data_IF_224254755968
#
_entry.id   IF_224254755968
#
_cell.length_a   1.000
_cell.length_b   1.000
_cell.length_c   1.000
_cell.angle_alpha   90.00
_cell.angle_beta   90.00
_cell.angle_gamma   90.00
#
_symmetry.space_group_name_H-M   'P 1'
#
loop_
_entity.id
_entity.type
_entity.pdbx_description
1 polymer ?
#
# COMPACT_ATOMS: atom_id res chain seq x y z
N UNK A 1 6.30 -44.74 -73.48
CA UNK A 1 5.99 -45.35 -72.22
C UNK A 1 6.29 -44.07 -70.93
N UNK A 2 5.72 -43.66 -69.77
CA UNK A 2 5.47 -42.96 -68.96
C UNK A 2 6.38 -42.53 -68.11
N UNK A 3 6.66 -40.89 -68.89
CA UNK A 3 7.31 -40.05 -67.48
C UNK A 3 6.51 -39.68 -66.35
N UNK A 4 7.36 -39.92 -64.93
CA UNK A 4 6.97 -40.25 -63.97
C UNK A 4 7.43 -38.51 -63.31
N UNK A 5 6.93 -37.76 -63.47
CA UNK A 5 7.22 -36.39 -62.31
C UNK A 5 6.50 -36.96 -60.90
N UNK A 6 7.21 -36.74 -60.42
CA UNK A 6 7.63 -36.56 -59.29
C UNK A 6 6.88 -34.85 -58.21
N UNK A 7 5.30 -35.08 -57.95
CA UNK A 7 4.68 -33.68 -57.31
C UNK A 7 4.79 -33.65 -56.21
N UNK A 8 5.54 -32.92 -55.65
CA UNK A 8 5.84 -32.30 -54.19
C UNK A 8 4.80 -31.48 -54.14
N UNK A 9 3.88 -32.02 -52.72
CA UNK A 9 2.81 -31.87 -52.34
C UNK A 9 3.48 -30.75 -51.31
N UNK A 10 3.42 -29.23 -51.25
CA UNK A 10 4.17 -28.91 -49.75
C UNK A 10 2.35 -29.25 -48.98
N UNK A 11 3.01 -29.77 -48.53
CA UNK A 11 2.38 -29.70 -47.15
C UNK A 11 2.12 -28.31 -46.59
N UNK A 12 0.44 -27.82 -45.82
CA UNK A 12 0.35 -26.91 -44.84
C UNK A 12 1.30 -26.96 -43.73
N UNK A 13 2.20 -26.44 -43.36
CA UNK A 13 2.43 -26.53 -41.87
C UNK A 13 1.40 -25.66 -41.16
N UNK A 14 0.63 -26.83 -40.21
CA UNK A 14 -0.44 -26.36 -39.59
C UNK A 14 0.98 -26.39 -38.34
N UNK A 15 0.69 -24.50 -37.86
CA UNK A 15 1.62 -24.54 -36.22
C UNK A 15 1.47 -25.01 -35.00
N UNK A 16 2.06 -25.98 -34.71
CA UNK A 16 2.17 -26.45 -33.52
C UNK A 16 1.99 -25.71 -32.60
N UNK A 17 1.02 -25.33 -31.53
CA UNK A 17 1.10 -24.63 -30.68
C UNK A 17 1.80 -25.22 -29.58
N UNK A 18 3.16 -24.69 -29.11
CA UNK A 18 3.97 -25.70 -28.60
C UNK A 18 3.17 -25.10 -26.90
N UNK A 19 3.41 -26.67 -26.34
CA UNK A 19 3.39 -26.46 -25.01
C UNK A 19 4.08 -25.59 -23.95
N UNK A 20 3.08 -24.80 -23.60
CA UNK A 20 3.54 -23.93 -22.48
C UNK A 20 3.48 -24.66 -20.93
N UNK A 21 4.59 -24.38 -20.38
CA UNK A 21 4.58 -25.32 -18.53
C UNK A 21 4.21 -24.20 -17.89
N UNK A 22 4.03 -25.00 -16.75
CA UNK A 22 3.20 -24.02 -15.74
C UNK A 22 4.08 -22.87 -15.08
N UNK A 23 5.76 -22.70 -15.24
CA UNK A 23 6.55 -21.62 -14.69
C UNK A 23 6.32 -20.57 -16.29
N UNK A 24 5.75 -21.18 -16.99
CA UNK A 24 5.59 -20.06 -18.32
C UNK A 24 4.19 -19.37 -18.08
N UNK A 25 3.53 -20.08 -17.48
CA UNK A 25 2.10 -19.10 -17.32
C UNK A 25 1.67 -17.42 -16.54
N UNK A 26 2.77 -17.74 -15.17
CA UNK A 26 3.30 -16.59 -14.98
C UNK A 26 3.91 -15.66 -15.39
N UNK A 27 4.93 -16.09 -16.39
CA UNK A 27 6.35 -15.44 -17.36
C UNK A 27 5.04 -15.00 -18.47
N UNK A 28 4.22 -15.42 -19.22
CA UNK A 28 2.98 -14.99 -19.81
C UNK A 28 2.45 -13.60 -19.31
N UNK A 29 1.83 -13.48 -18.20
CA UNK A 29 1.64 -12.75 -17.59
C UNK A 29 2.36 -11.90 -17.33
N UNK A 30 3.73 -11.50 -16.99
CA UNK A 30 4.73 -10.75 -16.64
C UNK A 30 5.08 -10.37 -17.97
N UNK A 31 5.12 -10.90 -19.12
CA UNK A 31 4.90 -10.30 -20.63
C UNK A 31 4.33 -9.43 -21.27
N UNK A 32 2.51 -9.91 -20.79
CA UNK A 32 1.46 -8.76 -20.83
C UNK A 32 1.88 -7.81 -20.36
N UNK A 33 1.69 -7.86 -19.12
CA UNK A 33 2.36 -6.56 -18.09
C UNK A 33 3.44 -5.10 -18.99
N UNK A 34 4.31 -6.50 -19.06
CA UNK A 34 5.55 -5.84 -19.76
C UNK A 34 4.79 -4.77 -21.23
N UNK A 35 4.12 -5.57 -22.33
CA UNK A 35 3.78 -5.10 -22.91
C UNK A 35 2.61 -4.23 -22.85
N UNK A 36 1.76 -3.92 -21.89
CA UNK A 36 1.05 -2.74 -21.29
C UNK A 36 1.97 -1.58 -21.01
N UNK A 37 3.33 -1.77 -20.53
CA UNK A 37 4.34 -0.95 -20.23
C UNK A 37 3.70 -0.60 -18.55
N UNK A 38 3.20 -1.84 -17.78
CA UNK A 38 3.28 -1.31 -16.65
C UNK A 38 4.45 -1.88 -15.84
N UNK A 39 5.17 -2.96 -16.31
CA UNK A 39 6.64 -3.39 -16.19
C UNK A 39 7.49 -3.08 -17.41
N UNK A 40 8.49 -2.94 -16.51
CA UNK A 40 9.78 -2.68 -17.48
C UNK A 40 10.46 -3.55 -17.87
N UNK A 41 10.99 -3.41 -19.56
CA UNK A 41 11.64 -4.65 -20.36
C UNK A 41 12.86 -5.18 -18.86
N UNK A 42 13.00 -4.36 -18.45
CA UNK A 42 14.72 -4.84 -17.48
C UNK A 42 14.25 -5.20 -16.06
N UNK A 43 12.68 -4.93 -15.66
CA UNK A 43 12.19 -5.48 -14.25
C UNK A 43 12.63 -7.07 -14.32
N UNK A 44 12.86 -6.94 -12.58
CA UNK A 44 13.32 -8.34 -12.05
C UNK A 44 12.34 -9.60 -12.39
N UNK A 45 11.22 -9.37 -12.33
CA UNK A 45 10.32 -10.31 -13.03
C UNK A 45 10.00 -11.08 -14.59
N UNK A 46 10.84 -10.31 -15.24
CA UNK A 46 11.17 -10.18 -16.98
C UNK A 46 12.47 -11.28 -16.75
N UNK A 47 13.68 -11.52 -15.77
CA UNK A 47 14.79 -12.48 -16.26
C UNK A 47 14.35 -13.65 -16.03
N UNK A 48 15.49 -14.50 -17.19
CA UNK A 48 15.39 -15.42 -17.09
C UNK A 48 15.36 -16.71 -15.84
N UNK A 49 15.96 -16.43 -14.81
CA UNK A 49 15.72 -17.00 -13.61
C UNK A 49 14.80 -16.53 -12.08
N UNK A 50 14.20 -15.38 -12.89
CA UNK A 50 12.89 -15.15 -12.00
C UNK A 50 11.91 -16.02 -11.57
N UNK A 51 11.48 -15.90 -10.54
CA UNK A 51 10.48 -16.85 -9.76
C UNK A 51 9.34 -16.35 -9.62
N UNK A 52 8.18 -17.09 -9.06
CA UNK A 52 6.98 -16.32 -9.48
C UNK A 52 6.37 -15.50 -8.03
N UNK A 53 7.59 -15.51 -7.33
CA UNK A 53 7.43 -14.81 -5.75
C UNK A 53 8.14 -13.50 -6.14
N UNK A 54 8.87 -12.95 -7.17
CA UNK A 54 9.21 -12.01 -8.03
C UNK A 54 7.79 -11.28 -8.52
N UNK A 55 6.94 -11.91 -9.19
CA UNK A 55 5.65 -11.27 -9.92
C UNK A 55 4.91 -11.14 -8.82
N UNK A 56 4.23 -11.91 -8.22
CA UNK A 56 4.00 -11.96 -6.67
C UNK A 56 3.78 -10.58 -5.88
N UNK A 57 5.21 -10.31 -5.41
CA UNK A 57 5.95 -9.16 -4.67
C UNK A 57 5.61 -8.15 -5.41
N UNK A 58 5.79 -8.12 -6.89
CA UNK A 58 5.00 -6.76 -7.78
C UNK A 58 3.50 -6.22 -7.65
N UNK A 59 2.94 -7.19 -7.60
CA UNK A 59 1.54 -7.23 -7.46
C UNK A 59 0.83 -6.82 -6.41
N UNK A 60 1.26 -7.12 -5.37
CA UNK A 60 1.05 -7.57 -3.89
C UNK A 60 0.14 -5.96 -3.18
N UNK A 61 0.53 -5.07 -3.77
CA UNK A 61 0.14 -3.68 -3.02
C UNK A 61 -1.12 -3.37 -3.93
N UNK A 62 -1.58 -4.02 -4.80
CA UNK A 62 -2.49 -3.32 -6.34
C UNK A 62 -2.22 -2.18 -6.71
N UNK A 63 -1.36 -1.41 -6.49
CA UNK A 63 -1.23 -0.28 -7.67
C UNK A 63 -0.73 -0.76 -8.97
N UNK A 64 0.19 -1.51 -9.51
CA UNK A 64 0.10 -1.76 -10.64
C UNK A 64 -0.78 -2.47 -11.78
N UNK A 65 -2.25 -3.37 -10.42
CA UNK A 65 -3.25 -3.53 -11.02
C UNK A 65 -4.30 -2.55 -11.36
N UNK A 66 -4.56 -1.74 -10.52
CA UNK A 66 -5.08 -0.10 -10.74
C UNK A 66 -4.50 0.56 -11.97
N UNK A 67 -3.07 0.48 -12.20
CA UNK A 67 -2.35 1.56 -13.10
C UNK A 67 -2.77 0.87 -14.32
N UNK A 68 -2.98 -0.36 -14.87
CA UNK A 68 -3.35 -1.28 -15.79
C UNK A 68 -4.77 -1.01 -16.05
N UNK A 69 -5.57 -0.70 -14.96
CA UNK A 69 -6.49 -0.67 -15.83
C UNK A 69 -7.05 0.82 -16.40
N UNK A 70 -6.08 1.99 -15.38
CA UNK A 70 -5.89 3.20 -16.23
C UNK A 70 -5.61 3.50 -17.46
N UNK A 71 -4.58 2.32 -18.01
CA UNK A 71 -4.04 2.04 -18.90
C UNK A 71 -4.84 1.69 -20.02
N UNK A 72 -5.58 0.09 -19.71
CA UNK A 72 -6.47 -0.12 -20.73
C UNK A 72 -7.92 0.44 -20.48
N UNK A 73 -8.30 1.41 -20.41
CA UNK A 73 -9.78 2.39 -20.12
C UNK A 73 -9.35 3.25 -19.22
N UNK A 74 -8.87 5.04 -19.67
CA UNK A 74 -8.57 5.63 -18.76
C UNK A 74 -10.06 6.03 -18.23
N UNK A 75 -10.91 6.05 -18.61
CA UNK A 75 -12.21 6.69 -17.77
C UNK A 75 -12.82 5.41 -16.60
N UNK A 76 -12.27 4.50 -17.02
CA UNK A 76 -12.48 3.37 -15.70
C UNK A 76 -12.07 3.47 -14.36
N UNK A 77 -11.11 4.37 -14.07
CA UNK A 77 -10.43 4.59 -12.51
C UNK A 77 -9.94 5.98 -12.50
N UNK A 78 -10.16 6.85 -11.60
CA UNK A 78 -9.77 7.68 -11.05
C UNK A 78 -8.75 7.54 -10.20
N UNK A 79 -7.71 7.64 -10.75
CA UNK A 79 -6.16 7.50 -9.69
C UNK A 79 -5.85 8.26 -8.67
N UNK A 80 -6.87 9.41 -8.44
CA UNK A 80 -6.53 9.81 -7.07
C UNK A 80 -7.14 8.69 -5.94
N UNK A 81 -8.04 8.27 -6.57
CA UNK A 81 -8.58 6.68 -5.22
C UNK A 81 -7.07 5.71 -4.59
N UNK A 82 -6.62 5.81 -5.64
CA UNK A 82 -5.42 4.63 -5.45
C UNK A 82 -4.25 5.30 -5.04
N UNK A 83 -3.97 4.35 -3.80
CA UNK A 83 -2.89 4.68 -2.87
C UNK A 83 -1.77 4.30 -3.26
N UNK A 84 -1.07 5.81 -3.83
CA UNK A 84 0.26 5.23 -5.35
C UNK A 84 1.59 5.02 -3.98
N UNK A 85 1.56 4.79 -2.81
CA UNK A 85 2.62 4.84 -1.62
C UNK A 85 2.07 3.75 -0.45
N UNK A 86 1.50 2.41 -1.08
CA UNK A 86 0.70 1.71 -0.13
C UNK A 86 1.83 1.31 1.40
N UNK A 87 3.27 1.14 0.75
CA UNK A 87 4.25 1.08 2.06
C UNK A 87 4.11 -0.55 2.32
N UNK A 88 3.51 -1.22 1.80
CA UNK A 88 2.96 -3.29 2.24
C UNK A 88 2.15 -2.70 3.37
N UNK A 89 1.23 -1.98 3.77
CA UNK A 89 0.45 -1.62 4.88
C UNK A 89 -0.97 -2.30 4.27
N UNK A 90 -1.52 -3.42 5.31
CA UNK A 90 -2.50 -4.28 4.42
C UNK A 90 -3.72 -3.68 3.90
N UNK A 91 -4.24 -2.97 4.99
CA UNK A 91 -5.44 -2.51 4.74
C UNK A 91 -5.56 -1.22 3.04
N UNK A 92 -4.24 -0.29 3.15
CA UNK A 92 -3.59 0.56 1.88
C UNK A 92 -3.98 -0.66 0.46
N UNK A 93 -3.34 -1.60 0.70
CA UNK A 93 -3.33 -2.90 -0.34
C UNK A 93 -4.62 -3.21 -0.89
N UNK A 94 -5.11 -3.66 0.66
CA UNK A 94 -6.02 -4.32 0.12
C UNK A 94 -7.14 -3.29 -0.55
N UNK A 95 -7.54 -2.09 -0.10
CA UNK A 95 -8.03 -1.26 -0.33
C UNK A 95 -7.77 -0.79 -2.33
N UNK A 96 -6.80 -1.13 -2.71
CA UNK A 96 -6.28 -0.91 -3.78
C UNK A 96 -6.49 -2.12 -4.68
N UNK A 97 -6.60 -3.35 -4.00
CA UNK A 97 -7.14 -4.90 -4.77
C UNK A 97 -8.69 -4.64 -5.11
N UNK A 98 -9.36 -4.14 -3.95
CA UNK A 98 -10.49 -4.29 -3.86
C UNK A 98 -11.20 -3.04 -4.75
N UNK A 99 -10.39 -2.46 -5.21
CA UNK A 99 -11.31 -1.43 -6.05
C UNK A 99 -10.11 -2.03 -7.56
N UNK A 100 -9.59 -2.34 -7.44
CA UNK A 100 -9.27 -3.24 -9.07
C UNK A 100 -10.17 -4.27 -9.67
N UNK A 101 -11.01 -5.02 -8.23
CA UNK A 101 -11.66 -6.20 -8.72
C UNK A 101 -12.91 -5.49 -8.54
N UNK A 102 -13.36 -3.88 -8.42
CA UNK A 102 -14.80 -3.63 -8.07
C UNK A 102 -14.85 -3.61 -9.49
N UNK A 103 -13.50 -2.77 -10.27
CA UNK A 103 -13.82 -2.13 -12.02
C UNK A 103 -13.17 -3.24 -12.43
N UNK A 104 -12.76 -4.17 -12.21
CA UNK A 104 -13.36 -5.62 -13.03
C UNK A 104 -14.61 -6.21 -13.09
N UNK A 105 -15.29 -5.57 -11.97
CA UNK A 105 -16.65 -6.30 -11.92
C UNK A 105 -17.74 -5.49 -13.03
N UNK A 106 -17.42 -3.95 -12.74
CA UNK A 106 -18.07 -3.39 -13.53
C UNK A 106 -18.02 -2.71 -14.49
N UNK A 107 -17.37 -2.41 -14.81
CA UNK A 107 -16.36 -1.90 -16.01
C UNK A 107 -15.75 -2.70 -17.33
N UNK A 108 -15.61 -4.06 -16.52
CA UNK A 108 -14.91 -5.38 -17.81
C UNK A 108 -15.93 -5.78 -17.41
N UNK A 109 -16.73 -6.22 -16.74
CA UNK A 109 -17.94 -7.29 -16.80
C UNK A 109 -17.36 -8.54 -16.52
N UNK A 110 -16.37 -8.63 -15.50
CA UNK A 110 -16.10 -9.94 -15.36
C UNK A 110 -16.95 -11.00 -14.60
N UNK A 111 -16.92 -11.89 -14.61
CA UNK A 111 -17.65 -12.76 -13.59
C UNK A 111 -17.18 -13.01 -12.25
N UNK A 112 -18.16 -13.01 -11.11
CA UNK A 112 -17.87 -13.25 -10.03
C UNK A 112 -16.76 -14.67 -9.34
N UNK A 113 -17.18 -15.27 -10.32
CA UNK A 113 -16.71 -16.61 -10.33
C UNK A 113 -15.18 -16.62 -10.82
N UNK A 114 -14.76 -15.55 -11.37
CA UNK A 114 -13.34 -15.23 -12.30
C UNK A 114 -12.60 -14.68 -11.96
N UNK A 115 -12.86 -13.67 -10.43
CA UNK A 115 -12.12 -12.86 -9.73
C UNK A 115 -11.82 -13.53 -8.41
N UNK A 116 -10.50 -13.13 -8.03
CA UNK A 116 -10.16 -13.17 -6.79
C UNK A 116 -10.37 -12.84 -5.72
N UNK A 117 -10.27 -13.33 -4.59
CA UNK A 117 -10.31 -12.27 -3.05
C UNK A 117 -9.10 -11.82 -2.40
N UNK A 118 -9.02 -10.34 -1.87
CA UNK A 118 -8.22 -9.59 -1.49
C UNK A 118 -7.19 -10.50 -1.16
N UNK A 119 -6.76 -11.13 0.07
CA UNK A 119 -6.38 -12.22 0.74
C UNK A 119 -4.95 -12.98 0.09
N UNK A 120 -6.09 -13.34 -1.67
CA UNK A 120 -5.04 -14.65 -2.12
C UNK A 120 -3.98 -13.80 -2.75
N UNK A 121 -4.18 -12.64 -3.08
CA UNK A 121 -3.12 -11.66 -3.82
C UNK A 121 -1.84 -11.33 -2.67
N UNK A 122 -2.32 -10.54 -1.52
CA UNK A 122 -1.93 -9.72 -0.34
C UNK A 122 -1.20 -11.10 0.31
N UNK A 123 -2.08 -12.02 1.02
CA UNK A 123 -1.40 -13.12 1.78
C UNK A 123 -0.31 -14.10 0.73
N UNK A 124 -0.91 -14.22 -0.53
CA UNK A 124 -0.40 -15.08 -0.98
C UNK A 124 -1.22 -16.81 -1.27
N UNK A 125 -2.11 -16.54 -0.93
CA UNK A 125 -2.69 -17.89 -0.40
C UNK A 125 -3.28 -18.19 -1.77
N UNK A 126 -3.61 -17.79 -2.82
CA UNK A 126 -3.88 -18.60 -4.29
C UNK A 126 -3.50 -17.34 -4.95
N UNK A 127 -2.05 -17.33 -5.27
CA UNK A 127 -2.01 -16.59 -6.54
C UNK A 127 -2.26 -17.36 -7.84
N UNK A 128 -2.75 -18.25 -8.45
CA UNK A 128 -3.11 -18.71 -9.18
C UNK A 128 -4.29 -18.29 -9.69
N UNK A 129 -4.87 -18.19 -8.49
CA UNK A 129 -6.97 -17.45 -9.04
C UNK A 129 -6.10 -16.57 -9.60
N UNK A 130 -5.32 -15.14 -8.90
CA UNK A 130 -4.76 -13.90 -9.70
C UNK A 130 -4.26 -14.55 -11.20
N UNK A 131 -3.84 -15.18 -11.34
CA UNK A 131 -3.30 -14.46 -13.01
C UNK A 131 -4.38 -15.44 -13.74
N UNK A 132 -5.65 -16.25 -13.20
CA UNK A 132 -6.97 -16.80 -13.63
C UNK A 132 -7.01 -15.17 -14.24
N UNK A 133 -7.67 -14.45 -12.76
CA UNK A 133 -8.26 -13.59 -13.37
C UNK A 133 -7.76 -11.95 -14.48
N UNK A 134 -6.14 -12.34 -14.28
CA UNK A 134 -5.85 -11.44 -15.48
C UNK A 134 -5.90 -12.14 -16.17
N UNK A 135 -5.62 -13.28 -16.85
CA UNK A 135 -6.11 -13.76 -17.80
C UNK A 135 -7.34 -13.46 -18.64
N UNK A 136 -8.66 -13.30 -17.71
CA UNK A 136 -9.48 -12.93 -18.08
C UNK A 136 -9.63 -11.61 -18.38
N UNK A 137 -9.12 -10.91 -17.72
CA UNK A 137 -9.39 -9.65 -17.93
C UNK A 137 -8.25 -9.25 -19.50
N UNK A 138 -7.33 -9.69 -19.27
CA UNK A 138 -6.38 -9.44 -20.86
C UNK A 138 -7.34 -10.23 -22.13
N UNK A 139 -8.24 -10.59 -21.73
CA UNK A 139 -9.73 -11.67 -22.79
C UNK A 139 -10.62 -10.78 -22.91
N UNK A 140 -10.89 -9.44 -22.25
CA UNK A 140 -11.81 -8.38 -22.61
C UNK A 140 -11.95 -7.42 -24.31
N UNK A 141 -12.62 -7.21 -24.28
CA UNK A 141 -13.08 -6.68 -25.86
C UNK A 141 -11.59 -5.07 -25.37
N UNK A 142 -12.06 -5.11 -24.30
CA UNK A 142 -10.97 -3.29 -24.33
C UNK A 142 -9.57 -3.73 -24.37
N UNK A 143 -9.08 -4.83 -23.31
CA UNK A 143 -8.07 -5.41 -23.20
C UNK A 143 -7.20 -5.41 -25.16
N UNK A 144 -7.73 -6.40 -25.06
CA UNK A 144 -7.66 -7.51 -26.70
C UNK A 144 -7.23 -6.42 -28.32
N UNK A 145 -7.72 -5.30 -27.69
CA UNK A 145 -8.08 -3.86 -28.43
C UNK A 145 -6.78 -3.57 -29.13
N UNK A 146 -5.49 -3.28 -28.22
CA UNK A 146 -4.71 -2.70 -27.83
C UNK A 146 -3.37 -3.73 -27.93
N UNK A 147 -3.44 -4.93 -26.96
CA UNK A 147 -2.40 -5.42 -26.59
C UNK A 147 -3.04 -7.12 -26.95
N UNK A 148 -2.12 -8.17 -27.50
CA UNK A 148 -2.53 -9.48 -26.92
C UNK A 148 -2.66 -10.20 -25.99
N UNK A 149 -4.09 -10.49 -25.19
CA UNK A 149 -3.96 -11.59 -24.45
C UNK A 149 -3.50 -12.41 -24.04
N UNK A 150 -3.28 -13.19 -22.64
CA UNK A 150 -2.69 -14.21 -22.31
C UNK A 150 -3.98 -15.25 -21.93
N UNK A 151 -3.09 -16.76 -22.62
CA UNK A 151 -4.85 -17.60 -21.92
C UNK A 151 -3.77 -18.62 -21.07
N UNK A 152 -4.50 -19.60 -19.94
CA UNK A 152 -4.27 -20.61 -19.25
C UNK A 152 -4.97 -21.83 -19.89
N UNK A 153 -3.58 -22.89 -20.18
CA UNK A 153 -4.28 -24.00 -21.06
C UNK A 153 -5.42 -25.04 -19.87
N UNK A 154 -6.05 -25.72 -20.44
CA UNK A 154 -6.97 -26.32 -19.70
C UNK A 154 -6.67 -27.00 -18.46
N UNK A 155 -7.35 -27.32 -17.43
CA UNK A 155 -7.46 -27.32 -15.92
C UNK A 155 -6.72 -29.02 -15.69
N UNK A 156 -6.31 -29.33 -16.33
CA UNK A 156 -5.34 -30.50 -15.34
C UNK A 156 -3.82 -30.11 -14.51
N UNK A 157 -4.46 -29.98 -13.61
CA UNK A 157 -3.03 -30.02 -12.22
C UNK A 157 -2.44 -29.01 -11.80
N UNK A 158 -2.75 -28.57 -10.76
CA UNK A 158 -1.30 -28.34 -10.30
C UNK A 158 -1.35 -26.39 -9.14
N UNK A 159 -2.13 -27.13 -7.87
CA UNK A 159 -1.96 -26.18 -6.91
C UNK A 159 -0.82 -26.07 -6.05
N UNK A 160 -0.06 -27.27 -6.23
CA UNK A 160 1.64 -27.30 -5.57
C UNK A 160 2.57 -26.30 -5.62
N UNK A 161 2.39 -25.87 -7.36
CA UNK A 161 3.35 -25.16 -7.42
C UNK A 161 3.44 -23.20 -6.58
N UNK A 162 1.72 -23.05 -6.21
CA UNK A 162 1.42 -21.74 -6.05
C UNK A 162 1.60 -21.82 -4.60
N UNK A 163 1.41 -23.04 -3.78
CA UNK A 163 1.63 -22.89 -2.38
C UNK A 163 3.07 -22.56 -1.78
N UNK A 164 3.77 -23.18 -2.98
CA UNK A 164 5.70 -22.75 -2.04
C UNK A 164 5.36 -21.02 -2.02
N UNK A 165 4.83 -19.86 -2.08
CA UNK A 165 4.53 -18.75 -1.75
C UNK A 165 4.09 -19.12 -0.10
N UNK A 166 3.73 -19.78 0.19
CA UNK A 166 3.31 -19.42 1.78
C UNK A 166 4.55 -19.92 2.63
N UNK A 167 5.53 -20.26 1.88
CA UNK A 167 6.62 -20.33 3.15
C UNK A 167 7.89 -19.85 2.75
N UNK A 168 7.07 -18.32 2.06
CA UNK A 168 8.20 -17.29 2.23
C UNK A 168 7.37 -16.48 3.30
N UNK A 169 8.00 -16.71 4.57
CA UNK A 169 8.03 -15.60 5.58
C UNK A 169 7.36 -14.21 5.26
N UNK A 170 6.20 -13.40 5.88
CA UNK A 170 5.95 -12.18 5.70
C UNK A 170 7.08 -11.76 6.81
N UNK A 171 8.04 -10.58 7.16
CA UNK A 171 9.19 -10.42 7.57
C UNK A 171 8.21 -10.30 8.91
N UNK A 172 8.89 -10.84 10.16
CA UNK A 172 8.24 -11.43 11.41
C UNK A 172 8.15 -9.76 12.05
N UNK A 173 6.35 -9.75 12.06
CA UNK A 173 5.63 -8.48 12.45
C UNK A 173 5.18 -9.40 13.81
N UNK A 174 6.90 -8.93 15.04
CA UNK A 174 6.46 -9.49 16.31
C UNK A 174 5.84 -8.15 17.31
N UNK A 175 4.89 -7.97 16.19
CA UNK A 175 4.30 -6.42 16.91
C UNK A 175 2.56 -6.46 17.18
N UNK A 176 2.25 -6.51 18.33
CA UNK A 176 1.03 -6.14 18.28
C UNK A 176 0.63 -4.73 17.93
N UNK A 177 0.92 -4.40 16.78
CA UNK A 177 0.47 -3.47 15.95
C UNK A 177 -0.81 -3.77 15.09
N UNK A 178 -2.10 -2.89 15.76
CA UNK A 178 -3.25 -3.15 15.16
C UNK A 178 -3.44 -2.50 13.83
N UNK A 179 -3.89 -3.16 12.90
CA UNK A 179 -4.43 -2.99 11.34
C UNK A 179 -4.76 -1.67 11.40
N UNK A 180 -5.10 -0.68 11.75
CA UNK A 180 -5.58 0.50 11.73
C UNK A 180 -4.70 1.87 12.69
N UNK A 181 -3.56 1.57 12.92
CA UNK A 181 -2.74 2.13 13.58
C UNK A 181 -1.99 2.95 12.74
N UNK A 182 -0.97 2.64 11.67
CA UNK A 182 -0.80 3.08 10.18
C UNK A 182 -1.63 3.65 9.15
N UNK A 183 -2.59 3.39 9.08
CA UNK A 183 -3.61 3.85 8.52
C UNK A 183 -4.10 5.50 9.27
N UNK A 184 -4.09 5.57 10.23
CA UNK A 184 -3.85 6.79 11.68
C UNK A 184 -2.62 7.69 11.41
N UNK A 185 -1.80 7.31 11.56
CA UNK A 185 -0.74 7.69 11.28
C UNK A 185 -0.12 8.66 9.87
N UNK A 186 -0.70 7.43 8.68
CA UNK A 186 -0.42 8.34 7.66
C UNK A 186 -1.54 9.41 7.21
N UNK A 187 -2.62 9.09 7.69
CA UNK A 187 -3.49 9.97 7.74
C UNK A 187 -3.07 11.60 8.47
N UNK A 188 -2.54 11.28 9.32
CA UNK A 188 -1.53 12.35 10.20
C UNK A 188 -0.76 12.72 9.49
N UNK A 189 0.40 12.56 9.11
CA UNK A 189 1.38 12.59 8.10
C UNK A 189 0.86 13.44 6.59
N UNK A 190 0.00 13.22 6.30
CA UNK A 190 -0.10 13.42 4.39
C UNK A 190 0.51 14.59 4.13
N UNK A 191 1.21 14.51 3.42
CA UNK A 191 2.61 15.94 3.10
C UNK A 191 1.67 16.31 1.54
N UNK A 192 1.45 17.49 1.50
CA UNK A 192 0.77 17.95 0.06
C UNK A 192 1.85 17.40 -1.09
N UNK A 193 1.36 16.87 -1.84
CA UNK A 193 1.79 16.17 -3.20
C UNK A 193 3.20 17.16 -3.54
N UNK A 194 4.16 16.75 -3.93
CA UNK A 194 5.11 17.80 -4.18
C UNK A 194 5.12 18.63 -5.59
N UNK A 195 4.18 17.81 -6.36
CA UNK A 195 3.69 18.50 -7.56
C UNK A 195 3.15 19.84 -7.13
N UNK A 196 1.94 20.02 -6.12
CA UNK A 196 1.48 21.06 -5.57
C UNK A 196 2.19 21.80 -4.95
N UNK A 197 3.26 21.37 -4.41
CA UNK A 197 4.50 22.80 -3.69
C UNK A 197 5.20 23.02 -5.24
N UNK A 198 5.57 22.58 -5.88
CA UNK A 198 6.18 23.09 -7.45
C UNK A 198 5.18 24.28 -8.34
N UNK A 199 3.95 23.91 -7.87
CA UNK A 199 3.16 25.14 -8.56
C UNK A 199 3.00 26.39 -7.63
N UNK A 200 4.27 26.96 -6.71
CA UNK A 200 3.86 27.89 -5.64
C UNK A 200 5.56 28.33 -5.59
N UNK A 201 6.41 27.98 -5.92
CA UNK A 201 7.64 28.22 -6.15
C UNK A 201 8.79 28.22 -7.13
N UNK A 202 9.61 29.33 -7.56
CA UNK A 202 10.18 29.62 -8.85
C UNK A 202 11.34 29.07 -8.93
N UNK A 203 12.34 27.81 -8.25
CA UNK A 203 13.64 27.78 -8.24
C UNK A 203 13.97 26.04 -7.97
N UNK A 204 14.66 26.00 -8.78
CA UNK A 204 15.01 24.20 -8.49
C UNK A 204 15.70 24.30 -7.03
N UNK A 205 14.90 24.11 -5.73
CA UNK A 205 15.85 23.10 -4.98
C UNK A 205 16.29 21.65 -5.15
N UNK A 206 17.63 21.78 -4.37
CA UNK A 206 18.14 20.32 -4.45
C UNK A 206 17.26 19.51 -3.80
N UNK A 207 17.73 18.33 -4.14
CA UNK A 207 16.49 17.14 -3.80
C UNK A 207 17.02 17.01 -1.88
N UNK A 208 17.93 17.45 -1.35
CA UNK A 208 18.14 17.73 0.02
C UNK A 208 17.12 18.47 0.35
N UNK A 209 16.60 19.85 0.07
CA UNK A 209 15.86 20.78 0.73
C UNK A 209 14.40 20.29 0.03
N UNK A 210 13.90 18.80 -0.75
CA UNK A 210 12.42 18.81 -0.37
C UNK A 210 12.84 17.73 0.45
N UNK A 211 13.88 16.70 0.95
CA UNK A 211 13.91 16.21 2.23
C UNK A 211 14.00 16.63 3.37
N UNK A 212 14.40 18.24 3.71
CA UNK A 212 14.44 18.91 4.96
C UNK A 212 13.13 19.27 5.31
N UNK A 213 12.35 19.50 3.90
CA UNK A 213 10.72 20.04 3.68
C UNK A 213 9.84 19.37 4.30
N UNK A 214 10.13 17.57 4.13
CA UNK A 214 9.11 16.96 3.94
C UNK A 214 9.29 16.56 5.64
N UNK A 215 10.69 16.59 6.08
CA UNK A 215 10.37 16.16 7.25
C UNK A 215 9.61 17.64 8.49
N UNK A 216 10.12 18.40 8.23
CA UNK A 216 9.54 19.87 8.81
C UNK A 216 8.25 19.88 8.60
N UNK A 217 7.32 19.51 7.76
CA UNK A 217 6.20 19.46 7.24
C UNK A 217 5.39 18.47 8.04
N UNK A 218 5.79 17.24 8.00
CA UNK A 218 5.72 16.02 8.49
C UNK A 218 5.60 16.02 10.21
N UNK A 219 6.79 16.43 10.58
CA UNK A 219 7.06 16.91 12.25
C UNK A 219 5.96 17.84 12.90
N UNK A 220 5.33 18.62 11.81
CA UNK A 220 4.26 19.89 12.10
C UNK A 220 3.23 19.43 12.41
N UNK A 221 2.97 18.55 11.39
CA UNK A 221 1.21 17.55 11.10
C UNK A 221 1.47 16.94 12.26
N UNK A 222 2.64 16.51 13.34
CA UNK A 222 2.26 15.21 14.22
C UNK A 222 2.27 16.02 15.09
N UNK A 223 3.09 17.36 15.84
CA UNK A 223 3.03 18.60 16.66
C UNK A 223 1.46 18.63 17.02
N UNK A 224 0.74 19.05 15.72
CA UNK A 224 -0.28 19.30 15.41
C UNK A 224 -1.66 18.56 16.16
N UNK A 225 -1.42 16.93 15.73
CA UNK A 225 -2.23 16.16 16.15
C UNK A 225 -2.24 16.11 17.92
N UNK A 226 -0.70 15.87 18.58
CA UNK A 226 -0.30 16.59 19.75
C UNK A 226 -1.39 17.08 20.45
N UNK A 227 -1.03 18.25 20.00
CA UNK A 227 -1.96 19.29 20.13
C UNK A 227 -3.72 19.04 20.35
N UNK A 228 -4.39 19.00 19.39
CA UNK A 228 -5.63 18.03 19.28
C UNK A 228 -5.69 17.32 20.26
N UNK A 229 -5.02 16.00 20.22
CA UNK A 229 -5.06 15.36 21.59
C UNK A 229 -5.33 16.14 22.96
N UNK A 230 -4.08 16.95 23.48
CA UNK A 230 -4.67 17.53 24.66
C UNK A 230 -5.49 18.47 24.52
N UNK A 231 -6.07 19.26 23.79
CA UNK A 231 -6.88 20.62 23.83
C UNK A 231 -8.48 20.20 23.15
N UNK A 232 -8.45 19.08 22.65
CA UNK A 232 -10.14 18.58 22.26
C UNK A 232 -10.37 17.12 23.15
N UNK A 233 -9.16 16.41 23.66
CA UNK A 233 -9.42 15.37 24.41
C UNK A 233 -9.53 15.26 25.89
N UNK A 234 -8.45 15.89 26.20
CA UNK A 234 -7.77 15.54 27.47
C UNK A 234 -8.18 16.55 28.36
N UNK A 235 -8.52 17.95 27.64
CA UNK A 235 -9.21 19.21 28.54
C UNK A 235 -10.47 18.70 28.57
N UNK A 236 -11.06 18.53 27.38
CA UNK A 236 -12.49 17.87 27.59
C UNK A 236 -13.20 17.09 28.48
N UNK A 237 -12.21 15.85 28.71
CA UNK A 237 -12.63 14.68 29.39
C UNK A 237 -12.09 14.61 31.16
N UNK A 238 -11.09 15.99 31.07
CA UNK A 238 -10.88 16.58 32.02
C UNK A 238 -12.24 16.45 33.26
N UNK A 239 -13.54 16.61 32.49
CA UNK A 239 -14.87 16.58 33.70
C UNK A 239 -16.00 15.40 33.58
N UNK A 240 -15.31 14.48 32.79
CA UNK A 240 -16.20 13.36 33.10
C UNK A 240 -15.61 12.38 33.29
N UNK A 241 -14.02 12.40 33.35
CA UNK A 241 -12.86 11.03 33.58
C UNK A 241 -12.21 11.67 34.82
N UNK A 242 -11.87 10.59 35.55
CA UNK A 242 -11.13 10.62 36.96
C UNK A 242 -9.88 11.24 36.36
N UNK A 243 -8.47 12.00 37.33
CA UNK A 243 -7.63 12.35 37.03
C UNK A 243 -6.31 11.07 37.03
N UNK A 244 -7.33 10.02 37.20
CA UNK A 244 -6.17 8.62 37.42
C UNK A 244 -6.13 8.13 36.06
N UNK A 245 -7.57 8.20 35.81
CA UNK A 245 -7.31 6.93 34.62
C UNK A 245 -7.07 7.84 33.48
N UNK A 246 -6.97 9.91 33.52
CA UNK A 246 -6.83 10.39 32.42
C UNK A 246 -5.22 10.11 32.72
N UNK A 247 -4.39 10.33 33.77
CA UNK A 247 -3.06 10.14 33.73
C UNK A 247 -2.51 8.73 33.18
N UNK A 248 -3.39 7.63 32.80
CA UNK A 248 -3.07 6.19 32.48
C UNK A 248 -3.62 6.86 30.70
N UNK A 249 -4.84 7.30 30.29
CA UNK A 249 -4.76 6.85 29.12
C UNK A 249 -4.04 7.76 28.23
N UNK A 250 -3.39 9.09 29.02
CA UNK A 250 -2.87 10.20 28.31
C UNK A 250 -1.18 9.66 28.60
N UNK A 251 -0.97 8.82 29.28
CA UNK A 251 0.62 8.89 29.80
C UNK A 251 1.46 9.62 29.12
N UNK A 252 2.01 10.73 29.31
CA UNK A 252 3.32 10.86 28.86
C UNK A 252 3.24 11.66 27.21
N UNK A 253 1.51 11.92 26.71
CA UNK A 253 1.06 12.73 25.80
C UNK A 253 1.49 14.04 25.61
N UNK A 254 1.34 14.84 26.94
CA UNK A 254 1.79 16.03 27.36
C UNK A 254 3.44 16.41 27.26
N UNK A 255 4.04 15.62 27.47
CA UNK A 255 6.00 15.33 27.85
C UNK A 255 5.96 15.40 26.48
N UNK A 256 5.48 14.41 25.76
CA UNK A 256 5.50 14.45 24.00
C UNK A 256 5.60 15.28 23.28
N UNK A 257 4.33 16.47 23.52
CA UNK A 257 3.99 17.15 23.16
C UNK A 257 5.10 18.38 22.95
N UNK A 258 5.76 18.61 24.23
CA UNK A 258 6.41 19.79 24.73
C UNK A 258 8.11 19.40 23.97
N UNK A 259 8.07 18.00 23.77
CA UNK A 259 9.63 17.58 23.45
C UNK A 259 9.65 17.62 21.65
N UNK A 260 8.22 17.15 20.92
CA UNK A 260 8.12 17.36 19.53
C UNK A 260 8.09 18.78 19.17
N UNK A 261 7.60 19.82 20.21
CA UNK A 261 7.73 20.94 19.76
C UNK A 261 8.86 21.63 19.87
N UNK A 262 9.21 21.36 20.66
CA UNK A 262 11.10 22.04 20.75
C UNK A 262 11.44 21.49 19.50
N UNK A 263 11.71 20.32 19.23
CA UNK A 263 12.21 19.89 18.20
C UNK A 263 12.08 20.47 16.32
N UNK A 264 10.46 20.80 16.57
CA UNK A 264 10.11 21.63 15.17
C UNK A 264 10.79 22.48 15.57
N UNK A 265 10.58 23.56 16.74
CA UNK A 265 11.35 24.87 16.80
C UNK A 265 12.77 24.72 15.94
N UNK A 266 13.43 23.65 16.19
CA UNK A 266 15.22 23.33 16.04
C UNK A 266 15.15 23.65 14.55
N UNK A 267 14.08 22.31 14.53
CA UNK A 267 13.91 22.10 12.67
C UNK A 267 13.96 23.82 11.48
N UNK A 268 13.01 24.70 12.04
CA UNK A 268 12.63 25.81 11.30
C UNK A 268 13.96 26.75 11.49
N UNK A 269 15.24 26.54 12.24
CA UNK A 269 16.60 26.70 12.37
C UNK A 269 17.40 26.18 11.13
N UNK A 270 16.93 25.28 10.49
CA UNK A 270 17.60 24.57 9.25
C UNK A 270 17.88 25.72 7.79
N UNK A 271 16.57 26.76 7.82
CA UNK A 271 17.09 27.60 7.45
C UNK A 271 18.12 28.21 7.00
N UNK A 272 18.77 28.61 8.34
CA UNK A 272 20.17 29.24 8.51
C UNK A 272 21.42 28.35 8.62
N UNK A 273 22.28 28.32 7.50
CA UNK A 273 22.90 27.39 7.16
C UNK A 273 24.03 26.60 8.07
N UNK A 274 23.67 27.66 9.57
CA UNK A 274 24.97 27.34 10.35
C UNK A 274 24.25 25.90 10.98
N UNK A 275 22.92 25.58 10.97
CA UNK A 275 22.68 24.79 11.79
C UNK A 275 22.84 23.40 10.95
N UNK A 276 23.34 21.84 11.57
CA UNK A 276 23.61 20.73 11.00
C UNK A 276 21.96 20.14 11.50
N UNK A 277 21.42 19.22 10.40
CA UNK A 277 20.51 18.01 11.19
C UNK A 277 20.65 17.24 12.07
N UNK A 278 21.79 16.48 12.01
CA UNK A 278 22.63 15.85 12.88
C UNK A 278 22.65 16.04 14.31
N UNK A 279 22.96 17.37 14.67
CA UNK A 279 23.05 17.88 15.95
C UNK A 279 21.47 18.08 16.90
N UNK A 280 20.73 18.66 15.87
CA UNK A 280 19.39 18.45 16.13
C UNK A 280 18.79 17.17 16.53
N UNK A 281 19.09 16.07 15.78
CA UNK A 281 19.00 14.95 16.31
C UNK A 281 19.26 14.31 17.80
N UNK A 282 20.89 14.01 17.62
CA UNK A 282 21.77 13.95 18.55
C UNK A 282 21.31 14.77 20.17
N UNK A 283 20.84 15.68 19.92
CA UNK A 283 20.45 16.41 21.03
C UNK A 283 18.95 16.24 21.87
N UNK A 284 18.13 15.75 20.85
CA UNK A 284 16.94 15.27 20.87
C UNK A 284 16.61 13.68 21.61
N UNK A 285 17.56 12.57 21.15
CA UNK A 285 18.03 11.35 21.47
C UNK A 285 17.78 11.21 22.65
N UNK A 286 17.87 11.76 23.83
CA UNK A 286 17.57 11.15 25.17
C UNK A 286 16.55 11.79 25.75
N UNK A 287 16.04 12.90 25.07
CA UNK A 287 14.84 13.44 25.29
C UNK A 287 13.80 12.07 24.90
N UNK A 288 14.09 11.75 23.72
CA UNK A 288 13.10 10.98 22.98
C UNK A 288 12.98 9.45 23.70
N UNK A 289 13.67 9.41 24.79
CA UNK A 289 13.30 8.04 25.87
C UNK A 289 12.12 8.18 26.31
N UNK A 290 11.57 9.13 26.32
CA UNK A 290 10.33 9.07 27.39
C UNK A 290 8.92 8.19 26.46
N UNK A 291 9.31 7.98 25.06
CA UNK A 291 9.07 6.93 24.87
C UNK A 291 8.64 5.51 25.27
N UNK A 292 9.81 5.52 25.90
CA UNK A 292 9.60 3.82 26.70
C UNK A 292 8.58 3.72 27.57
N UNK A 293 8.52 4.99 28.00
CA UNK A 293 7.31 4.92 29.22
C UNK A 293 5.85 4.92 28.24
N UNK A 294 5.48 5.57 27.02
CA UNK A 294 4.30 5.58 26.66
C UNK A 294 4.15 4.26 26.02
N UNK A 295 5.35 3.89 25.50
CA UNK A 295 5.30 2.17 24.62
C UNK A 295 4.52 0.99 25.45
N UNK A 296 5.22 1.57 27.15
CA UNK A 296 4.29 0.36 27.85
C UNK A 296 3.57 0.24 28.29
N UNK A 297 2.98 1.50 28.30
CA UNK A 297 1.54 2.44 28.77
C UNK A 297 0.57 1.70 27.64
N UNK A 298 0.57 1.71 26.59
CA UNK A 298 -0.12 2.01 24.99
C UNK A 298 -1.06 0.56 25.38
N UNK A 299 -0.75 -0.44 25.77
CA UNK A 299 -2.29 -1.47 25.97
C UNK A 299 -3.13 -1.02 27.68
N UNK A 300 -2.26 -0.73 28.65
CA UNK A 300 -2.88 -0.56 29.64
C UNK A 300 -3.99 0.89 29.40
N UNK A 301 -3.64 1.77 28.76
CA UNK A 301 -4.43 3.02 28.37
C UNK A 301 -5.45 2.24 27.09
N UNK A 302 -5.15 1.89 26.67
CA UNK A 302 -6.21 1.13 25.77
C UNK A 302 -7.53 0.67 25.98
N UNK A 303 -6.45 -0.51 27.26
CA UNK A 303 -7.78 -1.14 28.16
C UNK A 303 -8.68 -0.29 29.21
N UNK A 304 -7.84 0.66 30.05
CA UNK A 304 -8.49 1.47 30.43
C UNK A 304 -9.72 2.29 29.63
N UNK A 305 -9.43 2.67 28.27
CA UNK A 305 -10.49 3.65 27.50
C UNK A 305 -11.55 2.63 27.55
N UNK A 306 -11.33 1.95 27.24
CA UNK A 306 -12.58 0.55 26.05
C UNK A 306 -13.36 0.09 27.63
N UNK A 307 -13.05 0.02 28.64
CA UNK A 307 -13.71 -0.31 29.97
C UNK A 307 -14.27 0.85 30.49
N UNK A 308 -13.85 2.12 30.31
CA UNK A 308 -14.93 3.08 30.75
C UNK A 308 -15.89 3.71 29.51
N UNK A 309 -15.23 3.28 28.35
CA UNK A 309 -16.44 3.88 27.30
C UNK A 309 -17.39 2.55 27.32
N UNK A 310 -17.57 1.48 27.88
CA UNK A 310 -18.20 0.25 27.98
C UNK A 310 -19.04 0.16 29.45
N UNK A 311 -18.60 1.32 30.52
CA UNK A 311 -19.01 1.04 31.49
C UNK A 311 -19.86 2.49 31.34
N UNK A 312 -19.58 3.61 30.44
CA UNK A 312 -20.11 4.91 30.70
C UNK A 312 -20.73 5.91 28.97
N UNK A 313 -21.63 5.20 28.67
CA UNK A 313 -21.72 5.47 27.37
C UNK A 313 -21.97 7.04 27.16
N UNK A 314 -22.58 8.02 27.66
CA UNK A 314 -22.30 9.05 27.61
C UNK A 314 -20.91 9.61 27.36
N UNK A 315 -19.69 9.05 28.22
CA UNK A 315 -18.56 9.37 27.66
C UNK A 315 -18.14 8.62 26.41
N UNK A 316 -18.44 7.82 25.96
CA UNK A 316 -17.94 7.13 24.34
C UNK A 316 -18.82 8.29 23.79
N UNK A 317 -20.25 8.77 24.22
CA UNK A 317 -20.67 9.71 23.03
C UNK A 317 -19.92 10.74 22.99
N UNK A 318 -19.48 11.44 24.31
CA UNK A 318 -18.85 12.77 23.83
C UNK A 318 -17.20 12.63 23.59
N UNK A 319 -16.74 11.17 23.53
CA UNK A 319 -15.59 11.15 22.69
C UNK A 319 -15.64 10.86 21.12
N UNK A 320 -16.91 10.58 20.82
CA UNK A 320 -17.67 10.63 19.52
C UNK A 320 -17.97 11.81 18.80
N UNK A 321 -18.48 12.68 19.75
CA UNK A 321 -18.74 14.40 19.24
C UNK A 321 -17.48 14.69 18.93
N UNK A 322 -16.83 14.92 20.15
CA UNK A 322 -15.21 15.59 20.35
C UNK A 322 -14.25 15.06 19.12
N UNK A 323 -14.74 13.77 18.13
CA UNK A 323 -13.81 13.00 16.71
C UNK A 323 -14.45 13.84 16.04
N UNK A 324 -15.83 14.80 15.61
CA UNK A 324 -16.06 15.26 14.94
C UNK A 324 -16.40 17.17 14.28
N UNK A 325 -14.92 17.00 15.60
CA UNK A 325 -14.96 18.69 15.16
C UNK A 325 -13.60 18.80 14.43
N UNK A 326 -13.68 18.64 13.24
CA UNK A 326 -12.71 19.29 12.30
C UNK A 326 -12.71 20.80 12.11
#
# INVERSE_FOLDING_TARGET
MRNVSFSIKRKHSTMATACVSNDEFWKECARWLTRWSILRQDHRANWPNAAIGDLAHTLRDGVLLCTLLSKIDPHCIDMKMVNLKPALARFLCLRNITLFLNICRHNFSLKECDLFEGAMLFDFSNFYKVLCTLSKLSQTPKAVKSVQGFCAQTERSRDDIYQSLKTIEPPVSNNYYDDGMEDTYQTIIQVKDPKELRLQVDEPYEKRDYVIRELVDTERNYVEVLCKLHRNFLLKLNHFISKEHLDIIFYHVPELYDIHQEFLTQLYKLSDQSTKLSSIFISHKDKFLVYGGYCSNLSNACTTLQDICDRQPDVFNKIEVNKGIE
#
